data_IF_696256737276
#
_entry.id   IF_696256737276
#
_cell.length_a   1.000
_cell.length_b   1.000
_cell.length_c   1.000
_cell.angle_alpha   90.00
_cell.angle_beta   90.00
_cell.angle_gamma   90.00
#
_symmetry.space_group_name_H-M   'P 1'
#
loop_
_entity.id
_entity.type
_entity.pdbx_description
1 polymer ?
#
# COMPACT_ATOMS: atom_id res chain seq x y z
N UNK A 1 -19.16 -0.82 0.78
CA UNK A 1 -17.98 -0.73 1.89
C UNK A 1 -18.75 0.95 2.66
N UNK A 2 -19.03 1.26 3.92
CA UNK A 2 -19.37 2.43 4.14
C UNK A 2 -18.44 3.66 4.21
N UNK A 3 -18.46 4.47 3.75
CA UNK A 3 -17.77 5.81 4.16
C UNK A 3 -18.28 7.00 4.61
N UNK A 4 -17.72 7.74 5.47
CA UNK A 4 -17.66 8.84 6.51
C UNK A 4 -17.86 10.19 5.23
N UNK A 5 -18.65 10.43 4.75
CA UNK A 5 -18.85 11.04 4.14
C UNK A 5 -19.30 10.95 2.95
N UNK A 6 -18.44 10.80 1.14
CA UNK A 6 -18.24 11.56 0.20
C UNK A 6 -18.76 10.25 -0.90
N UNK A 7 -18.56 8.78 -0.70
CA UNK A 7 -19.30 8.06 -1.34
C UNK A 7 -19.26 6.22 -0.64
N UNK A 8 -20.13 5.45 -1.02
CA UNK A 8 -20.59 4.58 -0.97
C UNK A 8 -20.35 3.45 -1.97
N UNK A 9 -19.31 2.50 -1.88
CA UNK A 9 -19.00 1.35 -3.07
C UNK A 9 -19.49 0.35 -2.60
N UNK A 10 -20.56 -0.49 -3.67
CA UNK A 10 -21.45 -1.70 -3.47
C UNK A 10 -20.49 -2.62 -2.97
N UNK A 11 -20.38 -3.20 -1.82
CA UNK A 11 -19.97 -4.47 -0.88
C UNK A 11 -20.56 -6.00 -1.29
N UNK A 12 -22.05 -5.83 -1.31
CA UNK A 12 -22.63 -7.63 -1.08
C UNK A 12 -24.17 -6.75 -2.21
N UNK A 13 -24.65 -7.68 -2.76
CA UNK A 13 -25.98 -7.74 -3.31
C UNK A 13 -27.01 -6.60 -3.09
N UNK A 14 -26.86 -6.20 -1.66
CA UNK A 14 -28.52 -5.96 -1.38
C UNK A 14 -27.39 -4.14 -0.71
N UNK A 15 -26.57 -4.15 -1.20
CA UNK A 15 -26.16 -2.52 -1.33
C UNK A 15 -26.48 -1.39 -2.11
N UNK A 16 -27.76 -0.87 -1.56
CA UNK A 16 -28.42 0.13 -2.91
C UNK A 16 -27.46 1.39 -3.26
N UNK A 17 -26.43 1.98 -3.02
CA UNK A 17 -25.50 2.82 -3.18
C UNK A 17 -24.73 2.21 -3.43
N UNK A 18 -24.27 2.51 -5.20
CA UNK A 18 -22.85 2.04 -5.65
C UNK A 18 -22.29 3.39 -6.57
N UNK A 19 -21.17 3.81 -6.36
CA UNK A 19 -20.56 4.70 -6.73
C UNK A 19 -20.73 4.51 -8.71
N UNK A 20 -21.16 5.44 -9.40
CA UNK A 20 -21.19 5.79 -10.54
C UNK A 20 -19.46 5.31 -11.44
N UNK A 21 -20.15 4.78 -12.46
CA UNK A 21 -18.65 4.86 -13.41
C UNK A 21 -17.67 6.13 -13.20
N UNK A 22 -16.56 5.96 -12.86
CA UNK A 22 -15.38 6.73 -13.16
C UNK A 22 -15.47 8.02 -11.63
N UNK A 23 -16.20 7.50 -10.71
CA UNK A 23 -16.18 8.14 -9.54
C UNK A 23 -14.50 8.00 -8.94
N UNK A 24 -14.08 9.01 -8.64
CA UNK A 24 -12.87 9.37 -8.58
C UNK A 24 -12.72 8.42 -6.60
N UNK A 25 -11.29 7.87 -6.83
CA UNK A 25 -10.72 7.20 -5.56
C UNK A 25 -10.39 8.72 -4.08
N UNK A 26 -11.47 9.00 -3.73
CA UNK A 26 -11.23 9.73 -2.63
C UNK A 26 -12.50 9.61 -1.55
N UNK A 27 -11.91 9.70 -0.11
CA UNK A 27 -12.93 9.80 0.84
C UNK A 27 -12.57 9.14 2.08
N UNK A 28 -12.64 9.23 2.63
CA UNK A 28 -12.24 8.31 4.47
C UNK A 28 -12.94 7.17 4.34
N UNK A 29 -12.37 6.29 4.67
CA UNK A 29 -13.36 4.44 5.52
C UNK A 29 -12.60 4.79 6.93
N UNK A 30 -13.84 4.67 7.89
CA UNK A 30 -13.45 4.68 8.94
C UNK A 30 -14.87 4.03 9.46
N UNK A 31 -15.18 3.22 11.20
CA UNK A 31 -15.41 2.42 11.83
C UNK A 31 -15.39 0.87 11.21
N UNK A 32 -16.16 0.22 11.60
CA UNK A 32 -15.97 -0.99 11.57
C UNK A 32 -17.03 -1.18 10.15
N UNK A 33 -16.17 -2.43 9.38
CA UNK A 33 -16.64 -2.70 7.91
C UNK A 33 -17.05 -4.00 8.00
N UNK A 34 -18.12 -4.65 7.87
CA UNK A 34 -18.13 -5.85 7.49
C UNK A 34 -17.65 -6.54 6.86
N UNK A 35 -17.53 -7.74 6.97
CA UNK A 35 -16.58 -8.68 6.01
C UNK A 35 -16.93 -8.09 4.85
N UNK A 36 -15.46 -7.59 3.62
CA UNK A 36 -15.70 -7.31 3.04
C UNK A 36 -14.89 -8.54 1.77
N UNK A 37 -15.53 -9.17 1.23
CA UNK A 37 -15.83 -10.00 0.11
C UNK A 37 -15.34 -9.89 -1.21
N UNK A 38 -14.42 -8.48 -1.02
CA UNK A 38 -14.02 -7.89 -2.24
C UNK A 38 -13.00 -6.53 -1.85
N UNK A 39 -11.98 -6.74 -2.46
CA UNK A 39 -10.55 -5.94 -2.65
C UNK A 39 -11.54 -4.39 -2.89
N UNK A 40 -10.78 -3.43 -2.88
CA UNK A 40 -10.56 -2.02 -3.43
C UNK A 40 -9.47 -2.56 -4.89
N UNK A 41 -10.40 -2.05 -5.86
CA UNK A 41 -9.48 -1.68 -7.70
C UNK A 41 -9.27 -0.33 -7.86
N UNK A 42 -8.57 -0.31 -7.83
CA UNK A 42 -7.71 1.45 -8.51
C UNK A 42 -7.64 1.36 -9.70
N UNK A 43 -8.46 1.92 -11.05
CA UNK A 43 -7.99 2.19 -12.09
C UNK A 43 -7.39 3.62 -12.33
N UNK A 44 -7.15 3.40 -13.73
CA UNK A 44 -6.58 4.62 -14.39
C UNK A 44 -7.01 5.83 -14.56
N UNK A 45 -7.37 6.89 -14.38
CA UNK A 45 -8.19 8.07 -14.89
C UNK A 45 -8.75 7.93 -15.79
N UNK A 46 -8.06 7.29 -17.08
CA UNK A 46 -8.43 7.41 -18.24
C UNK A 46 -9.17 6.31 -18.80
N UNK A 47 -9.84 5.43 -17.98
CA UNK A 47 -10.73 4.11 -17.64
C UNK A 47 -11.69 4.80 -17.28
N UNK A 48 -12.71 5.36 -18.38
CA UNK A 48 -14.00 5.71 -17.85
C UNK A 48 -15.22 5.05 -17.59
N UNK A 49 -14.75 3.47 -17.86
CA UNK A 49 -15.54 2.34 -17.59
C UNK A 49 -15.98 1.99 -16.22
N UNK A 50 -14.33 2.01 -15.58
CA UNK A 50 -14.43 1.71 -14.35
C UNK A 50 -14.38 2.65 -13.01
N UNK A 51 -15.35 1.70 -12.33
CA UNK A 51 -15.70 2.30 -11.05
C UNK A 51 -15.07 3.15 -9.95
N UNK A 52 -13.94 2.95 -9.88
CA UNK A 52 -12.79 3.93 -9.35
C UNK A 52 -11.72 4.16 -10.03
N UNK A 53 -11.63 5.23 -9.60
CA UNK A 53 -10.44 5.99 -10.75
C UNK A 53 -9.18 6.53 -9.81
N UNK A 54 -8.29 6.92 -10.78
CA UNK A 54 -7.17 7.78 -10.10
C UNK A 54 -7.28 8.83 -10.10
N UNK A 55 -7.96 9.65 -10.69
CA UNK A 55 -8.42 11.05 -10.81
C UNK A 55 -9.33 11.62 -10.26
N UNK A 56 -9.02 12.57 -9.77
CA UNK A 56 -10.36 13.84 -9.26
C UNK A 56 -10.05 14.91 -10.10
N UNK A 57 -10.82 15.17 -11.38
CA UNK A 57 -10.74 15.90 -12.47
C UNK A 57 -10.80 17.49 -12.19
N UNK A 58 -11.64 17.86 -11.02
CA UNK A 58 -12.10 19.11 -10.54
C UNK A 58 -11.09 19.46 -9.66
N UNK A 59 -10.13 18.78 -8.80
CA UNK A 59 -10.11 18.95 -7.44
C UNK A 59 -8.14 19.41 -7.50
N UNK A 60 -8.04 19.21 -8.55
CA UNK A 60 -6.08 19.83 -8.89
C UNK A 60 -5.29 19.06 -8.10
N UNK A 61 -6.40 17.98 -7.06
CA UNK A 61 -5.10 17.61 -5.86
C UNK A 61 -5.40 15.77 -6.40
N UNK A 62 -4.07 15.15 -6.45
CA UNK A 62 -4.03 13.67 -6.40
C UNK A 62 -5.39 13.07 -5.65
N UNK A 63 -6.14 12.01 -6.43
CA UNK A 63 -7.09 11.69 -5.23
C UNK A 63 -6.80 10.39 -4.34
N UNK A 64 -7.02 11.04 -2.99
CA UNK A 64 -6.51 10.67 -1.77
C UNK A 64 -7.64 9.58 -0.91
N UNK A 65 -7.68 8.24 -0.63
CA UNK A 65 -8.38 7.43 0.12
C UNK A 65 -7.73 7.17 1.55
N UNK A 66 -8.36 7.96 2.61
CA UNK A 66 -7.87 7.65 3.94
C UNK A 66 -8.38 6.57 4.71
N UNK A 67 -7.54 5.77 5.32
CA UNK A 67 -8.16 4.52 6.36
C UNK A 67 -8.16 5.38 7.93
N UNK A 68 -9.05 5.29 8.52
CA UNK A 68 -9.25 6.67 9.63
C UNK A 68 -10.38 5.94 10.57
N UNK A 69 -9.15 5.29 11.64
CA UNK A 69 -9.81 4.54 12.58
C UNK A 69 -10.93 3.40 12.09
N UNK A 70 -10.17 2.77 11.26
CA UNK A 70 -10.83 1.51 10.41
C UNK A 70 -10.51 0.36 11.01
N UNK A 71 -11.87 -0.57 10.99
CA UNK A 71 -11.32 -2.13 11.51
C UNK A 71 -12.32 -3.07 10.00
N UNK A 72 -10.92 -3.53 9.14
CA UNK A 72 -11.25 -3.97 7.94
C UNK A 72 -11.24 -5.28 8.24
N UNK A 73 -11.67 -6.28 7.61
CA UNK A 73 -11.76 -7.72 7.70
C UNK A 73 -12.44 -8.17 6.05
N UNK A 74 -11.13 -9.01 5.59
CA UNK A 74 -11.45 -9.98 4.10
C UNK A 74 -11.25 -10.58 3.96
N UNK A 75 -12.00 -11.52 2.94
CA UNK A 75 -11.17 -13.14 2.72
C UNK A 75 -10.90 -13.01 1.13
N UNK A 76 -9.95 -12.05 0.93
CA UNK A 76 -9.67 -11.92 -0.49
C UNK A 76 -7.52 -11.54 0.22
N UNK A 77 -6.71 -12.23 -1.07
CA UNK A 77 -5.45 -11.63 -0.39
C UNK A 77 -4.90 -10.51 -0.53
N UNK A 78 -5.66 -9.88 -1.50
CA UNK A 78 -5.17 -8.64 -1.23
C UNK A 78 -6.33 -7.24 -1.01
N UNK A 79 -5.90 -6.06 0.09
CA UNK A 79 -6.99 -5.31 -0.03
C UNK A 79 -7.27 -4.22 -0.68
N UNK A 80 -5.98 -3.78 -1.49
CA UNK A 80 -5.88 -2.66 -2.40
C UNK A 80 -5.26 -3.40 -3.55
N UNK A 81 -6.03 -2.89 -4.65
CA UNK A 81 -5.24 -3.87 -6.28
C UNK A 81 -5.12 -2.64 -7.20
N UNK A 82 -3.77 -2.10 -7.31
CA UNK A 82 -3.76 -0.77 -7.47
C UNK A 82 -3.18 -0.92 -9.27
N UNK A 83 -4.08 -0.86 -10.27
CA UNK A 83 -3.80 -0.97 -12.04
C UNK A 83 -2.98 -0.44 -12.33
N UNK A 84 -2.04 -0.82 -13.20
CA UNK A 84 -1.46 0.02 -14.06
C UNK A 84 -1.81 1.16 -14.79
N UNK A 85 -0.86 2.32 -14.36
CA UNK A 85 -1.35 3.73 -15.11
C UNK A 85 -2.21 4.57 -13.98
N UNK A 86 -2.70 3.81 -12.89
CA UNK A 86 -3.26 4.63 -11.83
C UNK A 86 -2.48 5.25 -10.51
N UNK A 87 -2.77 6.22 -9.92
CA UNK A 87 -1.71 6.99 -9.67
C UNK A 87 -2.60 7.86 -8.44
N UNK A 88 -2.98 6.97 -7.19
CA UNK A 88 -3.57 7.16 -6.22
C UNK A 88 -2.82 7.44 -5.40
N UNK A 89 -3.36 8.49 -4.22
CA UNK A 89 -2.67 7.94 -2.94
C UNK A 89 -3.59 7.50 -1.38
N UNK A 90 -2.77 6.70 -0.93
CA UNK A 90 -3.53 6.27 0.15
C UNK A 90 -2.91 6.80 1.59
N UNK A 91 -4.07 7.63 2.22
CA UNK A 91 -3.46 7.92 3.65
C UNK A 91 -3.91 7.14 4.74
N UNK A 92 -3.38 7.05 6.01
CA UNK A 92 -3.48 5.82 7.17
C UNK A 92 -3.30 6.78 8.36
N UNK A 93 -4.52 6.95 8.75
CA UNK A 93 -4.71 7.91 10.14
C UNK A 93 -4.81 7.15 11.27
N UNK A 94 -5.00 7.95 12.49
CA UNK A 94 -5.43 7.02 13.69
C UNK A 94 -5.34 5.20 14.03
N UNK A 95 -6.05 4.64 15.05
CA UNK A 95 -5.98 3.02 15.14
C UNK A 95 -6.78 2.45 13.48
N UNK A 96 -6.30 1.55 13.19
CA UNK A 96 -6.48 0.52 12.41
C UNK A 96 -6.32 -0.89 12.39
N UNK A 97 -7.33 -1.52 12.52
CA UNK A 97 -6.86 -2.52 12.48
C UNK A 97 -7.49 -4.02 11.13
N UNK A 98 -6.42 -4.03 10.39
CA UNK A 98 -6.78 -4.67 9.13
C UNK A 98 -6.34 -6.31 9.04
N UNK A 99 -7.26 -7.17 8.86
CA UNK A 99 -7.07 -8.40 8.96
C UNK A 99 -7.77 -8.75 7.64
N UNK A 100 -6.67 -9.36 6.84
CA UNK A 100 -6.62 -10.21 5.64
C UNK A 100 -5.94 -11.33 5.37
N UNK A 101 -6.16 -12.05 4.08
CA UNK A 101 -5.22 -13.04 3.96
C UNK A 101 -3.81 -13.03 3.97
N UNK A 102 -3.57 -12.16 2.87
CA UNK A 102 -1.82 -11.87 2.34
C UNK A 102 -1.68 -10.57 2.45
N UNK A 103 -2.00 -9.64 1.34
CA UNK A 103 -1.55 -8.64 1.15
C UNK A 103 -2.52 -7.21 1.31
N UNK A 104 -1.44 -6.17 2.27
CA UNK A 104 -2.59 -4.97 2.24
C UNK A 104 -2.75 -4.66 0.94
N UNK A 105 -1.30 -4.24 0.16
CA UNK A 105 -1.59 -3.57 -1.54
C UNK A 105 -0.96 -4.61 -2.18
N UNK A 106 -1.12 -4.62 -3.46
CA UNK A 106 -0.85 -4.86 -4.56
C UNK A 106 -0.76 -3.73 -5.64
N UNK A 107 0.76 -3.37 -5.96
CA UNK A 107 0.77 -2.36 -6.90
C UNK A 107 1.21 -2.17 -7.75
N UNK A 108 0.38 -1.85 -9.41
CA UNK A 108 1.08 -1.87 -10.83
C UNK A 108 0.87 -0.86 -10.93
N UNK A 109 0.61 0.33 -10.28
CA UNK A 109 0.64 1.58 -10.66
C UNK A 109 1.93 2.58 -9.88
N UNK A 110 1.56 3.73 -9.90
CA UNK A 110 2.25 4.81 -9.01
C UNK A 110 1.34 4.80 -7.85
N UNK A 111 1.74 4.38 -6.26
CA UNK A 111 1.15 4.27 -5.19
C UNK A 111 1.79 5.60 -4.37
N UNK A 112 1.55 6.19 -4.12
CA UNK A 112 1.94 7.18 -2.88
C UNK A 112 1.11 6.63 -1.44
N UNK A 113 1.50 6.18 -0.57
CA UNK A 113 1.30 5.59 0.80
C UNK A 113 1.90 6.45 1.90
N UNK A 114 0.57 7.28 2.52
CA UNK A 114 0.99 8.60 3.69
C UNK A 114 0.56 7.62 4.58
N UNK A 115 1.58 7.72 6.46
CA UNK A 115 1.21 7.15 7.30
C UNK A 115 1.55 8.33 8.69
N UNK A 116 0.36 8.62 9.02
CA UNK A 116 0.15 9.91 9.55
C UNK A 116 0.35 9.87 11.04
N UNK A 117 0.02 8.31 11.39
CA UNK A 117 0.19 7.92 13.15
C UNK A 117 0.69 6.66 13.10
N UNK A 118 1.17 5.91 14.09
CA UNK A 118 1.47 4.73 14.04
C UNK A 118 0.93 3.62 13.85
N UNK A 119 1.25 2.77 13.17
CA UNK A 119 0.49 1.25 12.78
C UNK A 119 1.25 0.39 12.88
N UNK A 120 0.14 -0.89 12.92
CA UNK A 120 0.49 -2.14 13.25
C UNK A 120 -0.01 -2.87 12.17
N UNK A 121 0.49 -3.22 11.06
CA UNK A 121 -0.41 -3.94 10.08
C UNK A 121 0.54 -5.42 9.35
N UNK A 122 -0.15 -6.63 9.90
CA UNK A 122 0.79 -7.32 9.79
C UNK A 122 0.54 -7.97 8.49
N UNK A 123 -0.09 -7.80 7.45
CA UNK A 123 0.54 -7.94 5.88
C UNK A 123 0.90 -6.98 5.35
N UNK A 124 1.35 -7.49 4.14
CA UNK A 124 2.30 -7.14 3.02
C UNK A 124 2.16 -6.57 1.70
N UNK A 125 3.32 -5.93 1.42
CA UNK A 125 2.98 -5.31 -0.37
C UNK A 125 3.72 -5.92 -0.98
N UNK A 126 3.43 -6.19 -2.09
CA UNK A 126 3.17 -6.01 -3.28
C UNK A 126 3.62 -4.97 -4.48
N UNK A 127 5.02 -4.27 -4.80
CA UNK A 127 5.28 -3.70 -5.76
C UNK A 127 5.69 -4.15 -7.03
N UNK A 128 5.37 -4.02 -8.08
CA UNK A 128 5.15 -4.58 -9.22
C UNK A 128 4.57 -5.91 -9.47
N UNK A 129 5.27 -6.51 -10.41
CA UNK A 129 4.72 -8.13 -11.06
C UNK A 129 5.97 -8.59 -12.03
N UNK A 130 6.27 -9.89 -11.82
CA UNK A 130 6.44 -10.23 -13.14
C UNK A 130 6.53 -10.00 -14.80
N UNK A 131 5.63 -9.64 -14.75
CA UNK A 131 5.33 -8.76 -16.34
C UNK A 131 4.62 -7.31 -16.22
N UNK A 132 4.92 -6.57 -14.58
CA UNK A 132 4.28 -5.55 -14.62
C UNK A 132 5.34 -4.67 -14.00
N UNK A 133 5.06 -3.23 -13.91
CA UNK A 133 5.67 -2.25 -13.24
C UNK A 133 4.96 -1.92 -12.18
N UNK A 134 5.48 -1.03 -11.29
CA UNK A 134 5.05 -0.32 -9.81
C UNK A 134 5.79 0.59 -9.41
N UNK A 135 5.14 1.91 -9.28
CA UNK A 135 5.81 3.12 -8.77
C UNK A 135 5.67 2.81 -6.95
N UNK A 136 5.90 2.81 -5.91
CA UNK A 136 5.71 3.03 -4.64
C UNK A 136 6.33 4.00 -3.98
N UNK A 137 5.97 5.04 -3.41
CA UNK A 137 6.35 5.76 -2.50
C UNK A 137 5.81 5.63 -1.02
N UNK A 138 6.54 5.28 -0.09
CA UNK A 138 6.05 5.44 1.16
C UNK A 138 6.77 6.07 1.83
N UNK A 139 5.62 7.53 2.60
CA UNK A 139 6.05 8.35 3.40
C UNK A 139 5.78 7.97 5.25
N UNK A 140 6.32 7.48 5.99
CA UNK A 140 6.26 7.64 7.40
C UNK A 140 6.26 8.30 7.92
N UNK A 141 5.65 9.64 8.48
CA UNK A 141 4.97 10.46 9.45
C UNK A 141 5.25 10.18 11.04
N UNK A 142 5.05 8.59 11.13
CA UNK A 142 5.19 8.30 12.32
C UNK A 142 5.05 6.83 12.35
N UNK A 143 5.83 5.82 13.16
CA UNK A 143 6.27 4.51 13.29
C UNK A 143 5.18 3.28 12.37
N UNK A 144 5.81 2.98 11.20
CA UNK A 144 4.83 1.78 10.16
C UNK A 144 5.59 0.74 10.60
N UNK A 145 4.92 -0.81 11.05
CA UNK A 145 5.18 -1.92 11.30
C UNK A 145 4.20 -2.39 10.22
N UNK A 146 4.97 -3.39 9.12
CA UNK A 146 4.00 -4.15 8.16
C UNK A 146 4.71 -5.24 8.08
N UNK A 147 4.31 -5.92 7.17
CA UNK A 147 4.14 -7.54 7.28
C UNK A 147 5.69 -7.55 5.45
N UNK A 148 5.55 -8.68 5.39
CA UNK A 148 6.66 -8.19 4.01
C UNK A 148 6.17 -7.14 3.11
N UNK A 149 7.59 -7.04 2.78
CA UNK A 149 7.61 -6.28 0.93
C UNK A 149 8.25 -6.73 -0.01
N UNK A 150 8.01 -6.83 -1.02
CA UNK A 150 8.26 -7.42 -2.31
C UNK A 150 8.36 -6.39 -3.10
N UNK A 151 9.49 -6.17 -3.82
CA UNK A 151 9.53 -5.67 -5.12
C UNK A 151 9.89 -6.36 -6.35
N UNK A 152 9.26 -6.04 -7.55
CA UNK A 152 9.32 -6.88 -8.46
C UNK A 152 10.87 -6.22 -9.53
N UNK A 153 10.92 -7.47 -10.46
CA UNK A 153 11.60 -6.55 -11.28
C UNK A 153 12.00 -5.89 -12.16
N UNK A 154 10.38 -4.88 -12.67
CA UNK A 154 10.59 -3.58 -13.12
C UNK A 154 9.83 -2.71 -12.29
N UNK A 155 9.36 -2.88 -10.88
CA UNK A 155 9.37 -2.36 -10.00
C UNK A 155 10.22 -1.36 -9.74
N UNK A 156 10.15 0.08 -8.48
CA UNK A 156 11.12 1.10 -8.03
C UNK A 156 9.91 1.18 -6.56
N UNK A 157 10.69 1.17 -6.00
CA UNK A 157 10.56 2.10 -4.49
C UNK A 157 11.25 3.53 -4.08
N UNK A 158 10.45 4.10 -3.19
CA UNK A 158 11.03 4.76 -2.10
C UNK A 158 10.42 5.01 -0.79
N UNK A 159 11.38 5.01 0.30
CA UNK A 159 11.10 4.49 1.11
C UNK A 159 11.46 6.08 2.31
N UNK A 160 10.59 6.78 3.15
CA UNK A 160 10.92 7.20 4.34
C UNK A 160 10.30 7.69 5.40
N UNK A 161 11.30 7.66 6.41
CA UNK A 161 10.53 7.88 7.92
C UNK A 161 11.11 6.22 8.67
N UNK A 162 10.25 6.17 9.79
CA UNK A 162 10.24 4.88 10.43
C UNK A 162 9.67 3.55 9.72
N UNK A 163 10.23 2.62 9.49
CA UNK A 163 9.38 1.29 8.77
C UNK A 163 10.25 0.05 9.40
N UNK A 164 9.27 -0.82 10.16
CA UNK A 164 9.63 -2.04 10.93
C UNK A 164 8.85 -2.89 9.47
N UNK A 165 9.59 -3.59 8.66
CA UNK A 165 9.12 -4.81 8.12
C UNK A 165 9.40 -5.90 8.86
N UNK A 166 8.11 -6.88 9.00
CA UNK A 166 8.38 -8.05 10.25
C UNK A 166 7.69 -9.17 9.39
N UNK A 167 8.52 -10.14 9.40
CA UNK A 167 8.21 -11.03 8.73
C UNK A 167 7.83 -12.32 9.18
N UNK A 168 6.31 -12.41 9.86
CA UNK A 168 5.90 -13.79 10.87
C UNK A 168 5.73 -15.08 9.86
N UNK A 169 5.47 -15.42 8.80
CA UNK A 169 4.98 -16.39 8.00
C UNK A 169 6.45 -16.73 6.85
N UNK A 170 6.57 -17.64 6.39
CA UNK A 170 7.86 -18.07 5.79
C UNK A 170 8.10 -17.46 4.14
N UNK A 171 9.34 -17.23 4.07
CA UNK A 171 9.65 -16.07 2.94
C UNK A 171 10.98 -14.91 3.57
N UNK A 172 10.99 -13.85 2.71
CA UNK A 172 11.76 -12.83 3.02
C UNK A 172 11.23 -11.06 3.96
N UNK A 173 11.70 -10.94 5.11
CA UNK A 173 10.66 -9.81 5.21
C UNK A 173 10.49 -8.53 4.38
N UNK A 174 12.10 -8.47 3.67
CA UNK A 174 12.14 -7.40 2.22
C UNK A 174 12.87 -8.10 1.31
N UNK A 175 11.80 -7.86 -0.29
CA UNK A 175 12.74 -8.73 -0.89
C UNK A 175 12.94 -7.70 -2.52
N UNK A 176 13.89 -7.49 -3.16
CA UNK A 176 14.05 -6.76 -4.37
C UNK A 176 14.41 -7.19 -5.65
N UNK A 177 13.94 -8.00 -6.28
CA UNK A 177 14.24 -8.49 -7.88
C UNK A 177 14.31 -7.80 -8.78
N UNK A 178 14.45 -6.26 -8.65
CA UNK A 178 15.00 -5.52 -9.70
C UNK A 178 16.75 -5.03 -9.36
N UNK A 179 16.94 -5.52 -10.17
CA UNK A 179 18.59 -5.16 -10.63
C UNK A 179 19.10 -4.10 -11.09
N UNK A 180 18.03 -2.52 -11.18
CA UNK A 180 18.98 -1.13 -10.97
C UNK A 180 19.20 -0.77 -9.47
N UNK A 181 20.07 -0.08 -9.94
CA UNK A 181 20.63 0.68 -8.85
C UNK A 181 19.58 1.90 -8.42
N UNK A 182 18.81 2.54 -8.92
CA UNK A 182 17.87 3.05 -8.69
C UNK A 182 16.40 2.58 -8.28
N UNK A 183 16.43 1.11 -8.10
CA UNK A 183 14.97 0.15 -7.59
C UNK A 183 14.47 0.08 -6.64
N UNK A 184 15.48 0.81 -5.68
CA UNK A 184 15.00 0.85 -4.15
C UNK A 184 15.96 2.68 -4.05
N UNK A 185 14.79 3.86 -3.37
CA UNK A 185 15.86 4.78 -2.77
C UNK A 185 14.93 5.01 -1.49
N UNK A 186 15.86 5.85 -0.69
CA UNK A 186 15.84 5.94 0.82
C UNK A 186 15.73 7.24 1.05
N UNK A 187 14.49 7.84 2.00
CA UNK A 187 14.37 9.65 2.40
C UNK A 187 15.88 9.48 3.09
N UNK A 188 15.62 11.07 3.34
CA UNK A 188 16.59 11.27 4.59
C UNK A 188 16.13 11.31 5.92
N UNK A 189 15.26 11.00 6.44
CA UNK A 189 14.16 10.05 7.62
C UNK A 189 14.35 8.70 7.42
N UNK A 190 14.43 7.85 6.45
CA UNK A 190 15.23 6.56 6.41
C UNK A 190 15.18 5.58 7.53
N UNK A 191 14.83 4.91 8.30
CA UNK A 191 14.63 4.13 9.11
C UNK A 191 13.84 2.59 8.85
N UNK A 192 15.04 1.80 8.46
CA UNK A 192 14.36 0.82 7.91
C UNK A 192 15.19 -0.69 8.92
N UNK A 193 14.09 -1.44 9.78
CA UNK A 193 14.45 -2.09 10.56
C UNK A 193 13.36 -3.42 9.85
N UNK A 194 14.25 -4.36 10.00
CA UNK A 194 13.98 -5.79 9.33
C UNK A 194 13.94 -6.69 10.71
N UNK A 195 12.88 -7.92 10.46
CA UNK A 195 12.87 -8.84 11.58
C UNK A 195 12.08 -9.88 10.63
N UNK A 196 12.58 -10.86 10.75
CA UNK A 196 12.45 -12.51 10.59
C UNK A 196 12.41 -13.72 11.63
N UNK A 197 11.46 -14.60 11.19
CA UNK A 197 11.65 -15.42 11.93
C UNK A 197 12.30 -16.61 11.66
N UNK A 198 13.20 -17.53 12.39
CA UNK A 198 14.01 -18.41 11.90
C UNK A 198 13.80 -19.03 11.09
N UNK A 199 12.77 -19.11 10.29
CA UNK A 199 12.59 -20.08 8.87
C UNK A 199 12.62 -19.02 8.09
N UNK A 200 12.57 -17.38 7.89
CA UNK A 200 12.75 -16.28 7.04
C UNK A 200 13.84 -15.72 7.03
N UNK A 201 14.02 -15.07 5.64
CA UNK A 201 15.19 -14.22 5.49
C UNK A 201 15.22 -12.90 6.06
N UNK A 202 15.94 -12.01 6.76
CA UNK A 202 15.94 -10.84 6.68
C UNK A 202 15.53 -9.88 4.83
N UNK A 203 16.69 -10.53 4.22
CA UNK A 203 16.71 -9.71 2.61
C UNK A 203 17.14 -10.60 1.72
N UNK A 204 16.23 -10.57 0.71
CA UNK A 204 16.79 -11.01 -0.34
C UNK A 204 16.77 -10.44 -1.70
N UNK A 205 17.81 -10.88 -2.83
CA UNK A 205 17.11 -10.08 -4.24
C UNK A 205 18.60 -9.15 -3.80
N UNK A 206 18.55 -7.54 -4.63
CA UNK A 206 19.36 -6.84 -4.97
C UNK A 206 18.56 -5.39 -4.24
N UNK A 207 19.48 -5.62 -3.01
CA UNK A 207 19.64 -4.13 -2.60
C UNK A 207 21.35 -3.64 -2.22
N UNK A 208 21.63 -2.94 -2.68
CA UNK A 208 22.58 -1.86 -2.44
C UNK A 208 22.59 -1.33 -1.46
N UNK A 209 23.44 -1.03 -0.18
CA UNK A 209 23.74 -0.77 0.99
C UNK A 209 25.22 -0.09 0.95
N UNK A 210 24.90 1.65 0.76
CA UNK A 210 26.14 2.48 0.32
C UNK A 210 25.98 2.61 2.31
N UNK A 211 27.26 2.23 3.02
CA UNK A 211 27.44 2.61 4.21
C UNK A 211 28.97 3.80 4.13
N UNK A 212 28.65 5.15 3.52
CA UNK A 212 29.19 6.16 3.47
C UNK A 212 30.01 6.91 4.29
N UNK A 213 29.66 6.26 5.58
CA UNK A 213 30.17 6.88 6.68
C UNK A 213 30.85 5.46 7.97
N UNK A 214 31.99 4.75 7.93
CA UNK A 214 31.90 4.06 8.90
C UNK A 214 32.11 4.75 10.32
N UNK A 215 31.19 4.11 11.16
CA UNK A 215 30.99 4.72 12.72
C UNK A 215 32.64 5.18 13.27
N UNK A 216 32.92 6.13 13.41
CA UNK A 216 34.16 7.14 14.10
C UNK A 216 33.90 6.65 15.16
N UNK A 217 34.47 5.62 15.74
CA UNK A 217 34.92 5.39 17.27
C UNK A 217 35.49 6.85 17.94
#
# INVERSE_FOLDING_TARGET
AYLNGTWVYKVGASDTQAPTTGTPFNGTITGTMPEVGRQFVIHPSTDSDSVLTSADPDSGNPPALTLKDAVITSSFNQLFYIKAGAEPTLRIEGENRIEIMSDLIYNLGTLTLTVADAQEISQGILNGSPAGTGTLTVYAQAPLSIGAISNFQNARMHLDGEIHVISKTGGSAFKNDNTSPDAITFGDNARIHLQANALCTYVSGFIELDFDTAPTD
#
